data_IF_722428041866
#
_entry.id   IF_722428041866
#
_cell.length_a   1.000
_cell.length_b   1.000
_cell.length_c   1.000
_cell.angle_alpha   90.00
_cell.angle_beta   90.00
_cell.angle_gamma   90.00
#
_symmetry.space_group_name_H-M   'P 1'
#
loop_
_entity.id
_entity.type
_entity.pdbx_description
1 polymer ?
#
# COMPACT_ATOMS: atom_id res chain seq x y z
N UNK A 1 -26.15 -4.25 -0.94
CA UNK A 1 -25.39 -4.42 -1.95
C UNK A 1 -23.70 -3.20 -1.32
N UNK A 2 -22.80 -4.09 -1.73
CA UNK A 2 -21.53 -3.58 -0.92
C UNK A 2 -20.94 -2.91 -2.05
N UNK A 3 -20.86 -1.54 -2.14
CA UNK A 3 -20.09 -0.33 -2.99
C UNK A 3 -18.97 -1.64 -3.87
N UNK A 4 -18.82 -1.58 -4.67
CA UNK A 4 -17.45 -2.25 -5.45
C UNK A 4 -16.37 -1.49 -5.99
N UNK A 5 -17.19 0.11 -5.78
CA UNK A 5 -15.84 0.94 -5.25
C UNK A 5 -15.18 1.33 -4.13
N UNK A 6 -15.23 0.81 -3.11
CA UNK A 6 -14.68 0.74 -1.90
C UNK A 6 -13.15 0.17 -2.22
N UNK A 7 -11.97 0.81 -1.77
CA UNK A 7 -10.91 0.64 -1.10
C UNK A 7 -10.92 0.76 0.10
N UNK A 8 -11.16 -0.22 0.95
CA UNK A 8 -11.04 -0.12 2.69
C UNK A 8 -10.40 -0.97 2.72
N UNK A 9 -8.68 -1.07 3.50
CA UNK A 9 -7.84 -1.81 3.84
C UNK A 9 -7.91 -1.80 5.56
N UNK A 10 -7.56 -2.58 5.71
CA UNK A 10 -7.08 -3.13 7.46
C UNK A 10 -5.64 -2.94 7.63
N UNK A 11 -5.43 -2.20 8.27
CA UNK A 11 -3.80 -1.88 8.41
C UNK A 11 -3.47 -2.88 9.76
N UNK A 12 -1.92 -3.23 10.11
CA UNK A 12 -1.31 -3.79 10.87
C UNK A 12 -1.93 -3.38 12.26
N UNK A 13 -2.78 -2.23 12.93
CA UNK A 13 -2.41 -2.28 13.99
C UNK A 13 -4.41 -2.08 13.76
N UNK A 14 -4.84 -3.21 12.89
CA UNK A 14 -6.45 -3.12 12.99
C UNK A 14 -7.24 -2.00 12.68
N UNK A 15 -6.65 -0.62 12.52
CA UNK A 15 -6.91 0.14 11.78
C UNK A 15 -7.76 -0.06 10.29
N UNK A 16 -8.92 1.06 10.74
CA UNK A 16 -9.42 0.66 8.86
C UNK A 16 -9.20 1.91 7.89
N UNK A 17 -8.48 2.14 6.88
CA UNK A 17 -8.43 3.29 6.54
C UNK A 17 -8.83 3.05 4.90
N UNK A 18 -9.60 4.18 4.27
CA UNK A 18 -10.57 3.98 2.95
C UNK A 18 -9.17 4.85 2.35
N UNK A 19 -8.99 4.04 1.22
CA UNK A 19 -8.47 4.71 0.17
C UNK A 19 -8.88 4.52 -1.18
N UNK A 20 -10.40 4.67 -1.16
CA UNK A 20 -11.05 5.14 -2.69
C UNK A 20 -10.42 6.02 -3.26
N UNK A 21 -10.27 7.11 -2.44
CA UNK A 21 -10.35 8.67 -2.82
C UNK A 21 -8.39 8.97 -2.89
N UNK A 22 -7.57 7.96 -2.50
CA UNK A 22 -6.45 8.10 -1.99
C UNK A 22 -5.53 8.85 -3.08
N UNK A 23 -4.28 9.44 -2.98
CA UNK A 23 -3.70 9.77 -4.34
C UNK A 23 -2.41 8.77 -3.78
N UNK A 24 -1.97 8.10 -5.00
CA UNK A 24 -0.74 7.03 -5.31
C UNK A 24 0.25 8.13 -5.23
N UNK A 25 1.44 7.74 -4.31
CA UNK A 25 2.38 8.78 -4.04
C UNK A 25 3.57 8.24 -5.41
N UNK A 26 4.01 6.74 -4.57
CA UNK A 26 4.91 5.75 -5.52
C UNK A 26 4.41 4.43 -5.13
N UNK A 27 4.75 3.55 -6.02
CA UNK A 27 4.45 2.16 -6.08
C UNK A 27 5.35 1.68 -7.09
N UNK A 28 5.28 -0.18 -7.38
CA UNK A 28 5.91 -0.90 -8.09
C UNK A 28 5.08 -1.90 -8.75
N UNK A 29 4.38 -1.17 -9.50
CA UNK A 29 3.24 -1.74 -10.06
C UNK A 29 3.39 -2.36 -11.32
N UNK A 30 5.09 -2.55 -12.01
CA UNK A 30 5.31 -2.98 -13.06
C UNK A 30 5.44 -4.80 -12.96
N UNK A 31 5.54 -5.14 -11.65
CA UNK A 31 5.51 -6.29 -10.96
C UNK A 31 4.65 -6.55 -9.98
N UNK A 32 3.45 -6.80 -9.94
CA UNK A 32 2.44 -6.78 -8.88
C UNK A 32 2.60 -7.99 -8.23
N UNK A 33 3.23 -9.24 -8.10
CA UNK A 33 2.98 -9.79 -7.28
C UNK A 33 4.77 -10.72 -6.80
N UNK A 34 4.37 -10.70 -5.29
CA UNK A 34 5.53 -10.78 -4.68
C UNK A 34 6.44 -9.85 -3.89
N UNK A 35 7.35 -10.14 -2.93
CA UNK A 35 8.03 -9.11 -2.37
C UNK A 35 8.55 -7.81 -2.64
N UNK A 36 8.85 -7.68 -3.57
CA UNK A 36 9.48 -6.48 -4.39
C UNK A 36 8.22 -5.40 -4.85
N UNK A 37 6.87 -5.70 -4.51
CA UNK A 37 5.70 -4.94 -5.37
C UNK A 37 5.62 -4.39 -3.66
N UNK A 38 5.14 -2.84 -3.58
CA UNK A 38 4.75 -2.15 -2.66
C UNK A 38 3.98 -0.37 -3.57
N UNK A 39 3.33 -0.05 -2.68
CA UNK A 39 2.46 0.77 -3.05
C UNK A 39 2.31 2.22 -1.77
N UNK A 40 2.70 3.29 -1.80
CA UNK A 40 2.52 4.70 -0.87
C UNK A 40 1.13 5.31 -1.46
N UNK A 41 0.24 5.16 -0.61
CA UNK A 41 -1.22 6.24 -0.83
C UNK A 41 -1.38 7.32 0.77
N UNK A 42 -1.95 8.70 -0.19
CA UNK A 42 -1.55 9.79 0.82
C UNK A 42 -3.77 9.99 1.17
N UNK A 43 -4.46 9.41 1.52
CA UNK A 43 -5.68 9.98 1.76
C UNK A 43 -5.98 11.26 1.97
N UNK A 44 -7.08 11.61 1.35
CA UNK A 44 -7.90 13.03 1.81
C UNK A 44 -7.61 13.59 3.22
N UNK A 45 -7.41 13.28 4.01
CA UNK A 45 -7.26 13.40 5.57
C UNK A 45 -6.10 13.50 5.73
N UNK A 46 -5.09 13.35 4.84
CA UNK A 46 -3.22 13.60 4.78
C UNK A 46 -2.88 12.45 5.60
N UNK A 47 -3.82 10.87 5.66
CA UNK A 47 -2.47 9.87 6.48
C UNK A 47 -2.08 9.09 5.52
N UNK A 48 -1.16 8.76 5.49
CA UNK A 48 -0.06 8.15 4.79
C UNK A 48 -0.35 6.71 4.99
N UNK A 49 -0.31 5.67 3.65
CA UNK A 49 -0.68 4.59 4.49
C UNK A 49 0.27 3.50 3.25
N UNK A 50 1.47 2.81 3.44
CA UNK A 50 1.97 2.02 2.82
C UNK A 50 1.14 0.41 2.79
N UNK A 51 1.17 0.10 1.20
CA UNK A 51 1.05 -1.00 0.98
C UNK A 51 1.63 -2.08 0.82
N UNK A 52 2.33 -2.93 0.88
CA UNK A 52 3.52 -4.21 0.65
C UNK A 52 3.15 -5.66 0.32
N UNK A 53 3.52 -5.92 -0.53
CA UNK A 53 3.04 -7.94 -0.71
C UNK A 53 4.07 -8.51 0.38
N UNK A 54 3.73 -9.66 1.55
CA UNK A 54 4.81 -10.21 2.16
C UNK A 54 5.11 -11.37 1.43
N UNK A 55 4.99 -11.71 0.30
CA UNK A 55 5.40 -12.87 -0.71
C UNK A 55 4.37 -13.44 -1.60
N UNK A 56 3.27 -13.23 -1.37
CA UNK A 56 2.46 -13.97 -2.02
C UNK A 56 2.42 -13.82 -3.58
N UNK A 57 2.18 -15.02 -4.18
CA UNK A 57 2.36 -14.88 -5.91
C UNK A 57 0.39 -14.27 -6.31
N UNK A 58 -0.27 -14.31 -5.17
CA UNK A 58 -1.88 -14.52 -5.57
C UNK A 58 -2.36 -13.43 -4.96
N UNK A 59 -1.81 -12.46 -4.34
CA UNK A 59 -2.37 -10.72 -3.77
C UNK A 59 -1.50 -9.72 -4.41
N UNK A 60 -1.82 -8.67 -4.84
CA UNK A 60 -0.74 -7.31 -5.05
C UNK A 60 0.17 -6.82 -4.16
N UNK A 61 -0.89 -6.31 -2.72
CA UNK A 61 -0.23 -6.31 -1.75
C UNK A 61 -1.47 -6.69 -0.89
N UNK A 62 -0.95 -7.08 0.40
CA UNK A 62 -1.81 -8.36 1.18
C UNK A 62 -1.61 -7.26 2.61
N UNK A 63 -0.72 -6.50 2.90
CA UNK A 63 0.30 -6.01 4.20
C UNK A 63 -0.09 -4.62 4.21
N UNK A 64 -0.38 -3.62 5.39
CA UNK A 64 -0.63 -2.30 5.39
C UNK A 64 -0.49 -1.86 6.23
N UNK A 65 0.37 -0.60 6.49
CA UNK A 65 0.41 0.31 8.11
C UNK A 65 0.79 1.35 7.76
N UNK A 66 0.18 2.42 8.38
CA UNK A 66 0.12 3.65 8.77
C UNK A 66 1.63 4.31 8.33
N UNK A 67 2.34 5.37 8.38
CA UNK A 67 3.22 6.04 8.27
C UNK A 67 3.46 7.17 8.56
N UNK A 68 4.52 8.25 8.76
CA UNK A 68 4.68 9.44 8.95
C UNK A 68 4.92 10.17 7.07
N UNK A 69 4.38 11.03 7.52
CA UNK A 69 4.67 11.76 6.02
C UNK A 69 6.07 12.09 5.22
N UNK A 70 7.01 12.25 6.36
CA UNK A 70 8.72 12.14 5.85
C UNK A 70 8.46 10.70 5.38
N UNK A 71 8.84 10.08 6.14
CA UNK A 71 9.07 8.71 5.91
C UNK A 71 8.09 8.07 4.79
N UNK A 72 7.34 8.21 4.32
CA UNK A 72 6.39 8.13 2.83
C UNK A 72 6.96 8.97 1.84
N UNK A 73 7.42 9.54 1.66
CA UNK A 73 8.13 10.94 1.12
C UNK A 73 9.46 10.32 0.42
N UNK A 74 10.17 10.31 1.62
CA UNK A 74 11.60 9.58 1.23
C UNK A 74 11.51 8.19 1.58
N UNK A 75 10.29 7.24 1.55
CA UNK A 75 10.48 6.05 1.55
C UNK A 75 11.10 4.86 0.39
N UNK A 76 12.38 4.12 0.41
CA UNK A 76 13.39 3.20 0.35
C UNK A 76 12.63 1.42 0.13
N UNK A 77 12.00 1.00 -1.13
CA UNK A 77 11.66 -0.31 -0.64
C UNK A 77 13.11 -1.14 -0.81
N UNK A 78 13.01 -2.50 0.46
CA UNK A 78 14.28 -2.95 0.63
C UNK A 78 14.34 -4.14 -0.47
N UNK A 79 13.34 -4.53 -0.83
CA UNK A 79 13.51 -5.63 -1.70
C UNK A 79 12.99 -4.95 -3.49
N UNK A 80 14.05 -5.75 -4.25
CA UNK A 80 14.54 -5.79 -5.63
C UNK A 80 14.03 -7.06 -6.22
N UNK A 81 13.54 -7.08 -7.67
CA UNK A 81 12.92 -7.74 -8.31
C UNK A 81 14.47 -8.55 -8.25
N UNK A 82 14.67 -9.94 -7.68
CA UNK A 82 15.81 -11.08 -8.13
C UNK A 82 15.36 -11.91 -9.68
N UNK A 83 16.41 -11.54 -10.40
CA UNK A 83 16.22 -12.24 -11.43
C UNK A 83 15.77 -13.64 -12.05
#
# INVERSE_FOLDING_TARGET
MENKHLFIVTTLSNEKVDLTKAKELRSNNLFPFGKHNYAIYRTPENVFVKGTNSGLESHMLDTYEIMEETTALQYKHPYFREE
#
